data_IF_082121524207
#
_entry.id   IF_082121524207
#
_cell.length_a   1.000
_cell.length_b   1.000
_cell.length_c   1.000
_cell.angle_alpha   90.00
_cell.angle_beta   90.00
_cell.angle_gamma   90.00
#
_symmetry.space_group_name_H-M   'P 1'
#
loop_
_entity.id
_entity.type
_entity.pdbx_description
1 polymer ?
#
# COMPACT_ATOMS: atom_id res chain seq x y z
N UNK A 1 -42.70 1.66 46.78
CA UNK A 1 -42.21 0.78 45.09
C UNK A 1 -40.62 0.78 45.36
N UNK A 2 -39.99 -0.21 46.02
CA UNK A 2 -38.27 0.08 45.82
C UNK A 2 -37.49 0.38 44.59
N UNK A 3 -36.55 1.35 45.22
CA UNK A 3 -35.61 2.00 43.83
C UNK A 3 -35.18 0.85 43.14
N UNK A 4 -34.79 -0.15 43.85
CA UNK A 4 -33.97 -1.69 43.66
C UNK A 4 -34.80 -2.47 42.73
N UNK A 5 -36.35 -2.33 42.62
CA UNK A 5 -36.90 -2.92 41.60
C UNK A 5 -37.25 -2.21 40.65
N UNK A 6 -37.76 -0.87 40.64
CA UNK A 6 -37.85 0.12 39.57
C UNK A 6 -36.28 -0.05 38.43
N UNK A 7 -35.37 -0.49 38.94
CA UNK A 7 -33.61 -0.62 38.47
C UNK A 7 -33.53 -1.96 37.50
N UNK A 8 -34.60 -2.88 38.21
CA UNK A 8 -34.37 -4.12 38.18
C UNK A 8 -35.39 -4.66 36.53
N UNK A 9 -36.47 -3.88 36.80
CA UNK A 9 -37.39 -3.62 35.82
C UNK A 9 -36.69 -2.51 34.30
N UNK A 10 -36.38 -1.72 34.68
CA UNK A 10 -35.44 -1.08 33.70
C UNK A 10 -34.25 -1.76 33.15
N UNK A 11 -33.62 -2.64 33.75
CA UNK A 11 -32.28 -3.26 33.27
C UNK A 11 -32.95 -4.61 32.51
N UNK A 12 -34.01 -5.77 32.71
CA UNK A 12 -34.67 -6.58 32.25
C UNK A 12 -35.23 -5.96 30.87
N UNK A 13 -35.65 -4.64 31.13
CA UNK A 13 -36.53 -3.97 29.62
C UNK A 13 -35.27 -3.24 28.90
N UNK A 14 -34.32 -2.65 29.35
CA UNK A 14 -33.48 -1.74 28.86
C UNK A 14 -32.25 -3.02 27.89
N UNK A 15 -32.14 -4.19 28.69
CA UNK A 15 -30.75 -5.13 27.88
C UNK A 15 -31.32 -5.47 26.87
N UNK A 16 -32.80 -6.25 26.77
CA UNK A 16 -33.08 -6.37 25.44
C UNK A 16 -33.29 -5.62 24.31
N UNK A 17 -33.54 -4.45 24.65
CA UNK A 17 -33.89 -3.35 23.75
C UNK A 17 -32.56 -2.83 23.26
N UNK A 18 -31.49 -2.79 24.32
CA UNK A 18 -29.92 -2.14 23.89
C UNK A 18 -29.36 -3.43 23.66
N UNK A 19 -29.38 -4.65 23.29
CA UNK A 19 -29.05 -5.66 22.62
C UNK A 19 -29.22 -5.64 21.12
N UNK A 20 -30.88 -6.01 21.11
CA UNK A 20 -31.46 -5.94 19.89
C UNK A 20 -31.27 -4.07 18.98
N UNK A 21 -31.05 -3.83 19.39
CA UNK A 21 -30.01 -2.01 18.79
C UNK A 21 -28.95 -2.48 18.45
N UNK A 22 -27.83 -3.25 19.23
CA UNK A 22 -26.96 -3.05 18.70
C UNK A 22 -26.75 -4.41 17.67
N UNK A 23 -27.67 -5.34 17.72
CA UNK A 23 -27.58 -6.23 16.59
C UNK A 23 -27.69 -5.72 14.94
N UNK A 24 -29.04 -4.55 15.24
CA UNK A 24 -29.22 -3.98 14.05
C UNK A 24 -28.05 -2.90 13.81
N UNK A 25 -27.42 -2.22 14.55
CA UNK A 25 -26.47 -1.29 14.38
C UNK A 25 -24.99 -2.05 14.07
N UNK A 26 -24.66 -3.09 14.49
CA UNK A 26 -23.10 -3.92 14.56
C UNK A 26 -23.25 -4.27 12.88
N UNK A 27 -24.34 -4.77 11.98
CA UNK A 27 -24.24 -5.26 10.56
C UNK A 27 -24.01 -4.18 9.75
N UNK A 28 -23.98 -2.69 10.34
CA UNK A 28 -23.68 -1.82 9.35
C UNK A 28 -22.09 -1.18 9.58
N UNK A 29 -22.28 -1.45 11.34
CA UNK A 29 -20.58 -1.12 11.35
C UNK A 29 -19.41 -2.25 10.94
N UNK A 30 -20.06 -3.80 10.81
CA UNK A 30 -19.00 -4.50 10.45
C UNK A 30 -18.45 -4.44 8.56
N UNK A 31 -19.73 -4.03 8.51
CA UNK A 31 -19.81 -3.76 6.38
C UNK A 31 -19.20 -2.63 6.56
N UNK A 32 -19.26 -1.44 7.06
CA UNK A 32 -18.28 -0.18 6.43
C UNK A 32 -17.24 -0.45 7.48
N UNK A 33 -16.44 -1.30 8.73
CA UNK A 33 -14.90 -1.15 8.49
C UNK A 33 -14.79 -2.56 7.44
N UNK A 34 -15.58 -3.45 6.95
CA UNK A 34 -14.81 -4.06 5.83
C UNK A 34 -14.55 -3.42 4.51
N UNK A 35 -15.48 -2.51 4.26
CA UNK A 35 -15.14 -1.51 3.27
C UNK A 35 -14.07 -0.67 3.23
N UNK A 36 -14.09 -0.02 4.37
CA UNK A 36 -13.11 0.92 5.18
C UNK A 36 -11.85 0.00 4.98
N UNK A 37 -11.39 -1.08 5.53
CA UNK A 37 -10.16 -2.09 5.21
C UNK A 37 -9.97 -2.20 4.02
N UNK A 38 -10.75 -2.41 2.75
CA UNK A 38 -10.75 -2.89 1.60
C UNK A 38 -10.11 -1.38 1.05
N UNK A 39 -10.84 -0.29 1.26
CA UNK A 39 -10.26 1.22 0.34
C UNK A 39 -8.51 1.04 0.95
N UNK A 40 -8.49 1.12 2.29
CA UNK A 40 -7.11 1.41 2.81
C UNK A 40 -5.96 0.87 2.31
N UNK A 41 -7.00 -1.10 2.05
CA UNK A 41 -5.85 -1.98 1.12
C UNK A 41 -5.36 -1.71 0.21
N UNK A 42 -6.73 -1.15 -0.80
CA UNK A 42 -6.21 -0.54 -2.33
C UNK A 42 -5.24 0.08 -2.30
N UNK A 43 -5.81 1.27 -1.36
CA UNK A 43 -4.79 2.48 -1.48
C UNK A 43 -3.66 2.07 -1.33
N UNK A 44 -2.64 1.47 -0.18
CA UNK A 44 -1.42 1.04 0.02
C UNK A 44 -0.75 0.38 -1.28
N UNK A 45 -1.66 -0.83 -1.97
CA UNK A 45 -0.78 -1.57 -2.99
C UNK A 45 -0.97 -0.24 -4.44
N UNK A 46 -1.75 0.78 -4.37
CA UNK A 46 -1.72 1.55 -5.34
C UNK A 46 -0.48 2.64 -5.21
N UNK A 47 -0.18 3.04 -3.94
CA UNK A 47 0.81 3.49 -3.35
C UNK A 47 2.34 2.81 -3.59
N UNK A 48 2.04 1.83 -3.44
CA UNK A 48 3.31 1.05 -3.23
C UNK A 48 3.97 0.32 -4.80
N UNK A 49 2.65 0.32 -5.65
CA UNK A 49 2.67 0.17 -7.31
C UNK A 49 3.31 1.32 -8.42
N UNK A 50 2.96 2.56 -7.17
CA UNK A 50 3.84 3.76 -7.93
C UNK A 50 4.86 3.86 -7.74
N UNK A 51 5.43 4.03 -6.06
CA UNK A 51 6.52 3.47 -5.79
C UNK A 51 7.47 3.25 -6.83
N UNK A 52 7.16 1.84 -6.44
CA UNK A 52 8.25 0.38 -7.29
C UNK A 52 8.29 1.32 -8.62
N UNK A 53 7.23 1.70 -9.83
CA UNK A 53 7.13 2.26 -10.80
C UNK A 53 8.22 3.34 -11.08
N UNK A 54 8.12 4.24 -10.69
CA UNK A 54 8.83 5.11 -10.08
C UNK A 54 10.52 4.99 -9.77
N UNK A 55 10.60 4.17 -8.61
CA UNK A 55 11.97 3.39 -8.87
C UNK A 55 12.77 2.81 -9.88
N UNK A 56 12.15 2.03 -10.33
CA UNK A 56 12.38 1.07 -11.78
C UNK A 56 12.70 2.42 -12.95
N UNK A 57 12.17 3.47 -13.27
CA UNK A 57 11.86 4.42 -13.98
C UNK A 57 13.56 4.96 -13.34
N UNK A 58 13.60 5.28 -12.46
CA UNK A 58 14.63 6.21 -12.22
C UNK A 58 16.25 5.05 -12.27
N UNK A 59 16.17 3.71 -11.83
CA UNK A 59 17.24 2.56 -12.30
C UNK A 59 17.59 2.21 -13.57
N UNK A 60 16.24 2.39 -14.68
CA UNK A 60 16.00 1.87 -16.09
C UNK A 60 17.14 3.33 -16.80
N UNK A 61 17.45 4.79 -15.57
CA UNK A 61 17.63 6.04 -16.64
C UNK A 61 18.97 6.04 -15.62
N UNK A 62 18.95 5.94 -15.28
CA UNK A 62 20.51 5.04 -14.62
C UNK A 62 21.46 4.10 -14.85
N UNK A 63 20.72 3.14 -15.18
CA UNK A 63 21.33 1.89 -16.28
C UNK A 63 21.59 2.45 -17.94
N UNK A 64 21.22 3.33 -18.16
CA UNK A 64 20.89 4.00 -19.60
C UNK A 64 22.30 4.69 -19.46
N UNK A 65 22.56 5.69 -18.97
CA UNK A 65 23.49 6.11 -18.82
C UNK A 65 25.10 5.87 -18.24
N UNK A 66 25.05 4.85 -17.68
CA UNK A 66 26.17 4.07 -17.49
C UNK A 66 26.38 3.02 -18.92
N UNK A 67 25.54 2.69 -19.22
CA UNK A 67 25.47 1.66 -20.62
C UNK A 67 25.77 2.85 -21.90
N UNK A 68 25.82 4.13 -21.66
CA UNK A 68 25.85 4.70 -22.67
C UNK A 68 27.51 5.38 -22.35
N UNK A 69 28.48 5.43 -20.93
CA UNK A 69 29.61 6.21 -20.84
C UNK A 69 30.56 4.69 -20.62
N UNK A 70 29.22 3.53 -20.50
CA UNK A 70 30.63 2.03 -21.06
C UNK A 70 30.69 1.91 -22.57
N UNK A 71 30.12 2.35 -23.49
CA UNK A 71 29.94 2.26 -25.09
C UNK A 71 30.97 3.32 -25.44
N UNK A 72 30.96 4.69 -25.19
CA UNK A 72 32.10 5.73 -24.53
C UNK A 72 33.23 5.31 -24.81
N UNK A 73 33.75 4.55 -23.57
CA UNK A 73 34.93 4.31 -23.01
C UNK A 73 35.69 2.94 -24.34
N UNK A 74 34.34 2.22 -24.27
CA UNK A 74 34.82 0.81 -25.22
C UNK A 74 35.04 1.34 -26.91
N UNK A 75 34.40 2.51 -27.36
CA UNK A 75 34.90 3.35 -28.20
C UNK A 75 36.15 4.03 -28.01
N UNK A 76 36.38 4.48 -27.20
CA UNK A 76 37.75 5.29 -26.80
C UNK A 76 38.76 4.01 -26.83
N UNK A 77 39.15 3.02 -26.07
CA UNK A 77 39.64 2.15 -26.08
C UNK A 77 40.12 1.10 -27.53
N UNK A 78 39.14 1.05 -28.40
CA UNK A 78 39.33 0.37 -29.36
C UNK A 78 39.91 1.31 -30.71
N UNK A 79 39.61 2.59 -30.23
CA UNK A 79 40.40 3.88 -30.87
C UNK A 79 42.14 3.73 -30.57
N UNK A 80 42.27 3.57 -28.92
CA UNK A 80 43.50 3.32 -28.58
C UNK A 80 43.91 2.34 -28.97
N UNK A 81 43.44 1.00 -29.45
CA UNK A 81 44.09 -0.40 -29.61
C UNK A 81 44.70 -0.41 -31.03
N UNK A 82 43.62 0.37 -32.04
CA UNK A 82 43.93 0.73 -33.40
C UNK A 82 45.26 1.22 -33.73
N UNK A 83 45.36 2.37 -32.70
CA UNK A 83 46.95 3.07 -32.93
C UNK A 83 47.75 2.55 -32.55
N UNK A 84 47.24 1.67 -31.71
CA UNK A 84 48.66 0.98 -31.24
C UNK A 84 49.33 -0.70 -31.92
N UNK A 85 48.45 -0.53 -33.34
CA UNK A 85 48.59 -1.73 -33.89
C UNK A 85 47.67 -3.06 -33.65
N UNK A 86 47.33 -2.83 -32.70
CA UNK A 86 46.00 -3.89 -32.70
C UNK A 86 45.21 -3.84 -33.28
N UNK A 87 44.38 -5.02 -33.21
CA UNK A 87 43.15 -5.35 -34.23
C UNK A 87 41.81 -5.25 -33.36
N UNK A 88 40.91 -4.68 -33.42
CA UNK A 88 40.06 -4.18 -32.59
C UNK A 88 38.77 -5.69 -32.49
#
# INVERSE_FOLDING_TARGET
>A
MDAAMVTALAALIGGPVAAAAAMYTGRGAARAAREGSAVNGFSSLTNELQEERKELREEVRTLRLELAAERQEVTRLKGELARRGGTP
#
